data_IF_581351874573
#
_entry.id   IF_581351874573
#
_cell.length_a   1.000
_cell.length_b   1.000
_cell.length_c   1.000
_cell.angle_alpha   90.00
_cell.angle_beta   90.00
_cell.angle_gamma   90.00
#
_symmetry.space_group_name_H-M   'P 1'
#
loop_
_entity.id
_entity.type
_entity.pdbx_description
1 polymer ?
#
# COMPACT_ATOMS: atom_id res chain seq x y z
N UNK A 1 -19.63 2.66 49.41
CA UNK A 1 -18.22 1.50 49.46
C UNK A 1 -18.72 0.73 48.23
N UNK A 2 -17.89 0.91 47.44
CA UNK A 2 -17.36 0.26 46.45
C UNK A 2 -16.89 -1.09 46.61
N UNK A 3 -17.49 -2.03 46.74
CA UNK A 3 -16.50 -3.41 46.53
C UNK A 3 -16.34 -3.81 45.40
N UNK A 4 -14.94 -3.59 45.08
CA UNK A 4 -14.27 -4.05 44.00
C UNK A 4 -14.27 -5.95 44.45
N UNK A 5 -14.94 -6.40 43.73
CA UNK A 5 -14.88 -7.63 43.73
C UNK A 5 -13.83 -8.57 42.64
N UNK A 6 -12.61 -9.22 43.48
CA UNK A 6 -11.30 -9.71 42.69
C UNK A 6 -11.58 -10.28 42.03
N UNK A 7 -12.49 -11.00 41.63
CA UNK A 7 -13.28 -12.28 40.35
C UNK A 7 -13.34 -10.49 39.00
N UNK A 8 -13.61 -9.65 38.98
CA UNK A 8 -14.00 -8.58 38.11
C UNK A 8 -12.44 -7.90 37.83
N UNK A 9 -11.32 -7.97 38.34
CA UNK A 9 -9.89 -7.68 38.68
C UNK A 9 -9.55 -8.40 37.85
N UNK A 10 -9.51 -9.68 37.71
CA UNK A 10 -8.92 -10.95 36.70
C UNK A 10 -9.55 -10.91 35.54
N UNK A 11 -10.91 -10.64 35.52
CA UNK A 11 -11.85 -10.31 34.30
C UNK A 11 -11.06 -9.74 33.45
N UNK A 12 -10.82 -8.04 33.75
CA UNK A 12 -10.43 -7.41 33.31
C UNK A 12 -8.88 -7.26 32.69
N UNK A 13 -7.92 -7.66 33.68
CA UNK A 13 -6.83 -8.04 33.41
C UNK A 13 -7.08 -8.89 31.71
N UNK A 14 -7.55 -10.11 31.43
CA UNK A 14 -7.70 -11.33 30.95
C UNK A 14 -7.85 -10.13 29.55
N UNK A 15 -9.43 -9.31 29.57
CA UNK A 15 -10.14 -8.58 28.44
C UNK A 15 -8.25 -7.66 27.57
N UNK A 16 -7.66 -6.60 28.76
CA UNK A 16 -6.92 -6.03 28.31
C UNK A 16 -5.07 -7.54 27.46
N UNK A 17 -5.29 -8.26 27.66
CA UNK A 17 -4.47 -8.66 27.17
C UNK A 17 -4.74 -8.97 25.74
N UNK A 18 -5.61 -8.97 25.54
CA UNK A 18 -6.02 -9.22 24.05
C UNK A 18 -6.27 -8.07 22.93
N UNK A 19 -5.93 -7.34 23.63
CA UNK A 19 -5.07 -6.48 22.19
C UNK A 19 -3.72 -6.52 21.50
N UNK A 20 -4.51 -7.01 20.15
CA UNK A 20 -3.34 -7.61 19.62
C UNK A 20 -2.67 -6.60 19.41
N UNK A 21 -1.28 -6.23 19.42
CA UNK A 21 -0.89 -5.42 18.28
C UNK A 21 -0.43 -5.59 17.15
N UNK A 22 -1.32 -5.59 15.83
CA UNK A 22 -1.63 -5.65 14.60
C UNK A 22 -0.10 -4.65 14.37
N UNK A 23 0.95 -5.76 13.99
CA UNK A 23 2.03 -5.01 13.56
C UNK A 23 2.62 -4.72 11.84
N UNK A 24 1.23 -3.80 11.38
CA UNK A 24 1.70 -3.65 10.25
C UNK A 24 3.12 -2.86 9.28
N UNK A 25 3.35 -2.84 8.49
CA UNK A 25 4.14 -1.94 7.97
C UNK A 25 3.61 -0.92 6.98
N UNK A 26 4.27 0.41 6.69
CA UNK A 26 3.68 1.56 6.22
C UNK A 26 4.45 1.75 5.28
N UNK A 27 4.02 2.16 3.78
CA UNK A 27 4.94 2.36 2.79
C UNK A 27 4.52 3.58 2.21
N UNK A 28 5.21 4.61 2.28
CA UNK A 28 4.96 5.94 1.72
C UNK A 28 5.69 6.18 -0.16
N UNK A 29 5.03 5.80 -0.79
CA UNK A 29 4.81 5.96 -1.82
C UNK A 29 4.71 6.93 -2.87
N UNK A 30 5.89 7.98 -3.09
CA UNK A 30 5.96 9.43 -3.72
C UNK A 30 6.04 9.65 -4.83
N UNK A 31 4.94 10.12 -6.03
CA UNK A 31 5.67 10.21 -6.95
C UNK A 31 6.58 12.10 -7.31
N UNK A 32 7.70 11.33 -8.03
CA UNK A 32 8.75 12.63 -8.04
C UNK A 32 9.03 13.15 -9.34
N UNK A 33 8.16 11.95 -10.33
CA UNK A 33 8.29 12.68 -11.57
C UNK A 33 6.87 13.38 -11.91
N UNK A 34 7.64 14.39 -13.24
CA UNK A 34 6.83 15.79 -13.66
C UNK A 34 6.08 15.38 -14.40
N UNK A 35 5.13 14.27 -14.10
CA UNK A 35 3.77 13.92 -14.80
C UNK A 35 3.13 13.17 -13.66
N UNK A 36 2.03 12.80 -14.06
CA UNK A 36 0.75 12.00 -13.40
C UNK A 36 1.22 10.40 -13.69
N UNK A 37 1.27 9.77 -12.65
CA UNK A 37 1.33 8.21 -12.80
C UNK A 37 0.64 7.81 -11.95
N UNK A 38 0.40 6.39 -12.40
CA UNK A 38 -0.52 5.79 -11.45
C UNK A 38 0.15 4.33 -10.74
N UNK A 39 0.38 4.66 -9.38
CA UNK A 39 0.87 3.94 -8.23
C UNK A 39 0.06 2.57 -8.25
N UNK A 40 0.17 1.46 -8.27
CA UNK A 40 -0.15 -0.24 -7.64
C UNK A 40 0.52 -1.08 -6.69
N UNK A 41 -0.71 -1.65 -6.26
CA UNK A 41 0.35 -2.55 -4.96
C UNK A 41 -0.97 -3.56 -5.31
N UNK A 42 -0.26 -5.02 -5.07
CA UNK A 42 -1.36 -5.81 -4.44
C UNK A 42 -0.83 -6.37 -2.79
N UNK A 43 -1.62 -7.18 -2.07
CA UNK A 43 -3.44 -6.62 -2.45
C UNK A 43 -4.06 -5.34 -2.42
N UNK A 44 -2.99 -4.47 -2.48
CA UNK A 44 -3.93 -2.93 -1.24
C UNK A 44 -4.37 -2.42 -2.67
N UNK A 45 -4.61 -2.52 -3.78
CA UNK A 45 -5.02 -1.63 -4.90
C UNK A 45 -4.18 -0.48 -5.95
N UNK A 46 -4.58 0.47 -6.10
CA UNK A 46 -3.99 1.24 -6.74
C UNK A 46 -4.96 2.44 -6.42
N UNK A 47 -3.94 3.64 -6.74
CA UNK A 47 -4.13 5.18 -6.85
C UNK A 47 -3.29 5.70 -7.59
N UNK A 48 -4.06 7.43 -8.07
CA UNK A 48 -3.39 7.88 -9.30
C UNK A 48 -2.86 9.23 -8.17
N UNK A 49 -1.42 9.22 -8.64
CA UNK A 49 -0.60 10.15 -8.07
C UNK A 49 -0.20 11.57 -9.29
N UNK A 50 -0.10 12.61 -8.92
CA UNK A 50 0.42 13.70 -9.47
C UNK A 50 1.48 14.09 -8.92
N UNK A 51 2.76 15.12 -9.91
CA UNK A 51 3.42 15.13 -9.27
C UNK A 51 3.90 16.00 -7.88
N UNK A 52 4.86 15.18 -6.97
CA UNK A 52 4.64 15.39 -5.45
C UNK A 52 3.41 15.44 -4.34
N UNK A 53 2.59 14.02 -4.94
CA UNK A 53 1.54 13.46 -4.25
C UNK A 53 2.52 12.02 -3.67
N UNK A 54 1.70 11.72 -2.73
CA UNK A 54 1.95 10.58 -1.59
C UNK A 54 0.98 9.91 -1.43
N UNK A 55 1.43 8.72 -1.83
CA UNK A 55 0.60 7.79 -1.06
C UNK A 55 0.63 6.76 -0.15
N UNK A 56 -0.29 6.72 1.15
CA UNK A 56 0.39 5.87 2.22
C UNK A 56 -0.64 4.57 2.28
N UNK A 57 0.61 3.50 2.45
CA UNK A 57 0.40 2.09 1.76
C UNK A 57 0.34 1.32 3.18
N UNK A 58 -0.34 1.05 3.59
CA UNK A 58 -0.72 0.39 5.36
C UNK A 58 -0.76 -1.18 4.79
N UNK A 59 0.36 -2.33 5.01
CA UNK A 59 0.63 -3.47 4.31
C UNK A 59 0.58 -4.34 5.70
N UNK A 60 -0.51 -5.40 6.35
CA UNK A 60 -0.32 -6.03 7.33
C UNK A 60 0.95 -6.92 7.40
N UNK A 61 1.46 -7.13 8.93
CA UNK A 61 2.23 -8.15 9.07
C UNK A 61 2.02 -9.25 8.28
N UNK A 62 3.04 -10.13 7.84
CA UNK A 62 2.72 -11.35 7.16
C UNK A 62 2.18 -11.39 6.01
N UNK A 63 2.02 -10.54 5.28
CA UNK A 63 1.62 -10.56 3.84
C UNK A 63 3.34 -10.74 3.37
N UNK A 64 2.84 -11.83 2.42
CA UNK A 64 3.70 -12.25 1.66
C UNK A 64 3.21 -11.95 0.34
N UNK A 65 4.41 -11.71 -0.80
CA UNK A 65 4.61 -11.99 -2.21
C UNK A 65 3.48 -10.39 -2.52
N UNK A 66 3.43 -9.12 -1.83
CA UNK A 66 3.51 -8.10 -2.36
C UNK A 66 4.12 -7.46 -3.31
N UNK A 67 3.64 -6.42 -4.11
CA UNK A 67 4.40 -6.31 -5.12
C UNK A 67 3.72 -4.48 -5.45
N UNK A 68 4.75 -3.32 -5.51
CA UNK A 68 4.51 -1.99 -5.36
C UNK A 68 5.05 -1.91 -6.97
N UNK A 69 4.28 -1.39 -7.84
CA UNK A 69 4.87 -0.94 -9.00
C UNK A 69 4.10 0.47 -9.53
N UNK A 70 4.81 1.16 -10.37
CA UNK A 70 4.47 2.27 -11.37
C UNK A 70 3.59 2.30 -12.50
N UNK A 71 2.85 2.58 -13.00
CA UNK A 71 1.96 2.76 -13.36
C UNK A 71 1.88 3.78 -15.12
N UNK A 72 1.92 4.01 -15.91
CA UNK A 72 2.23 4.99 -16.49
C UNK A 72 0.84 5.62 -18.37
N UNK A 73 0.84 6.85 -18.42
CA UNK A 73 -0.04 6.82 -19.34
C UNK A 73 -1.56 6.12 -19.07
N UNK A 74 -2.33 6.09 -18.49
CA UNK A 74 -3.54 5.19 -17.98
C UNK A 74 -4.89 6.52 -17.90
N UNK A 75 -5.49 5.97 -18.74
CA UNK A 75 -7.09 6.09 -19.02
C UNK A 75 -8.18 5.28 -18.08
N UNK A 76 -8.77 5.98 -16.98
CA UNK A 76 -9.80 5.17 -16.42
C UNK A 76 -11.62 5.72 -16.45
N UNK A 77 -12.26 4.99 -16.39
CA UNK A 77 -13.56 5.67 -16.35
C UNK A 77 -13.84 6.06 -15.12
N UNK A 78 -15.13 6.71 -14.86
CA UNK A 78 -15.78 6.61 -13.42
C UNK A 78 -16.11 5.54 -12.43
N UNK A 79 -16.20 4.17 -13.12
CA UNK A 79 -16.29 3.01 -12.61
C UNK A 79 -15.06 2.21 -12.20
N UNK A 80 -13.69 3.25 -12.98
CA UNK A 80 -11.96 2.43 -12.74
C UNK A 80 -12.07 1.33 -13.44
N UNK A 81 -12.73 1.44 -14.43
CA UNK A 81 -11.89 0.55 -15.46
C UNK A 81 -11.37 1.46 -16.91
N UNK A 82 -10.34 0.83 -17.29
CA UNK A 82 -9.32 1.81 -18.08
C UNK A 82 -7.89 0.69 -18.89
N UNK A 83 -7.59 1.57 -18.99
CA UNK A 83 -5.90 1.02 -19.68
C UNK A 83 -4.91 1.57 -19.76
N UNK A 84 -4.16 0.94 -18.86
CA UNK A 84 -2.58 1.59 -19.30
C UNK A 84 -1.89 1.02 -19.72
N UNK A 85 -0.70 2.06 -20.39
CA UNK A 85 0.44 1.73 -21.31
C UNK A 85 1.18 0.57 -20.55
N UNK A 86 1.60 0.92 -19.16
CA UNK A 86 2.91 0.35 -18.77
C UNK A 86 1.95 -0.13 -17.31
N UNK A 87 2.46 -1.36 -16.79
CA UNK A 87 2.27 -2.03 -15.63
C UNK A 87 0.46 -1.98 -15.33
N UNK A 88 -0.28 -2.45 -16.30
CA UNK A 88 -1.46 -2.88 -16.68
C UNK A 88 -1.99 -3.71 -15.80
N UNK A 89 -3.14 -3.60 -14.98
CA UNK A 89 -3.41 -5.42 -14.12
C UNK A 89 -4.97 -5.47 -14.60
N UNK A 90 -4.70 -5.67 -15.74
CA UNK A 90 -6.57 -5.97 -16.77
C UNK A 90 -7.32 -4.78 -16.95
N UNK A 91 -6.77 -3.71 -16.86
CA UNK A 91 -7.66 -2.29 -17.24
C UNK A 91 -8.28 -2.10 -15.99
N UNK A 92 -7.70 -2.31 -14.55
CA UNK A 92 -8.12 -1.76 -13.55
C UNK A 92 -7.36 -0.81 -12.60
N UNK A 93 -8.37 0.49 -12.12
CA UNK A 93 -7.48 1.06 -11.60
C UNK A 93 -7.10 0.69 -9.67
N UNK A 94 -8.15 -0.51 -9.61
CA UNK A 94 -7.66 -0.64 -8.02
C UNK A 94 -7.19 -2.50 -8.64
N UNK A 95 -5.68 -2.65 -8.59
CA UNK A 95 -5.59 -3.74 -9.14
C UNK A 95 -5.34 -5.08 -8.28
N UNK A 96 -6.05 -6.15 -8.72
CA UNK A 96 -6.08 -7.36 -7.75
C UNK A 96 -5.19 -8.61 -8.05
N UNK A 97 -4.35 -8.04 -9.32
CA UNK A 97 -3.32 -8.96 -9.63
C UNK A 97 -2.24 -8.44 -10.15
N UNK A 98 -1.24 -9.13 -10.32
CA UNK A 98 0.31 -8.39 -11.14
C UNK A 98 0.15 -8.11 -12.12
N UNK A 99 0.79 -6.93 -12.58
CA UNK A 99 0.73 -5.75 -13.84
C UNK A 99 1.88 -6.65 -14.95
N UNK A 100 1.11 -6.02 -16.12
CA UNK A 100 1.95 -6.30 -17.03
C UNK A 100 3.14 -5.94 -17.83
N UNK A 101 4.18 -6.87 -17.85
CA UNK A 101 5.82 -6.38 -17.89
C UNK A 101 5.54 -5.08 -19.55
N UNK A 102 6.36 -4.12 -19.36
CA UNK A 102 7.11 -3.63 -19.00
C UNK A 102 6.86 -3.12 -17.43
N UNK A 103 7.27 -3.63 -16.25
CA UNK A 103 6.70 -3.09 -14.74
C UNK A 103 8.04 -2.54 -14.41
N UNK A 104 8.13 -0.99 -14.00
CA UNK A 104 9.30 -0.82 -12.97
C UNK A 104 9.47 -0.98 -12.01
N UNK A 105 9.46 -2.05 -11.51
CA UNK A 105 9.42 -2.46 -9.79
C UNK A 105 10.38 -1.73 -9.14
N UNK A 106 10.09 -0.30 -8.53
CA UNK A 106 10.61 0.87 -7.47
C UNK A 106 11.48 1.12 -8.27
N UNK A 107 11.90 1.90 -9.69
CA UNK A 107 12.88 2.50 -9.62
C UNK A 107 12.82 4.14 -10.16
N UNK A 108 12.91 4.57 -8.91
CA UNK A 108 12.83 5.66 -8.74
C UNK A 108 13.56 6.73 -10.16
N UNK A 109 12.37 7.28 -10.68
CA UNK A 109 13.09 8.67 -11.79
C UNK A 109 14.66 9.28 -11.10
N UNK A 110 15.52 9.17 -12.61
CA UNK A 110 17.11 8.80 -11.29
C UNK A 110 17.34 10.49 -10.93
N UNK A 111 17.17 10.19 -9.87
CA UNK A 111 18.63 11.63 -8.73
C UNK A 111 19.42 10.33 -7.87
N UNK A 112 20.24 11.21 -8.21
CA UNK A 112 22.09 11.01 -7.88
C UNK A 112 22.20 9.61 -6.36
N UNK A 113 21.53 10.06 -4.82
CA UNK A 113 21.99 9.65 -4.11
C UNK A 113 20.44 9.37 -3.09
N UNK A 114 20.39 8.06 -2.78
CA UNK A 114 19.94 7.99 -1.06
C UNK A 114 19.00 6.59 -1.29
N UNK A 115 20.04 5.24 -0.31
CA UNK A 115 20.01 4.16 -0.84
C UNK A 115 18.62 3.38 -0.23
N UNK A 116 18.39 2.20 -0.88
CA UNK A 116 17.23 1.53 -0.64
C UNK A 116 18.29 0.15 -0.07
N UNK A 117 17.85 -0.12 1.55
CA UNK A 117 18.40 -1.16 2.16
C UNK A 117 16.79 -1.34 1.93
N UNK A 118 16.63 -2.40 1.51
CA UNK A 118 16.11 -3.66 1.95
C UNK A 118 16.55 -5.63 0.93
N UNK A 119 17.18 -6.21 2.22
CA UNK A 119 17.43 -7.40 2.31
C UNK A 119 16.35 -8.02 2.66
#
# INVERSE_FOLDING_TARGET
MIVLNKSLLEFSFFVAISLSFSHGVRFDVTNRCPYTVWAAAVPSGGQQLNPGETWILNVAAGTTGSRIWGRTNCNFDGSGHGKCQTGDCGGLLECKDYGTPPNTLCRICPEPNIGFGLF
#
